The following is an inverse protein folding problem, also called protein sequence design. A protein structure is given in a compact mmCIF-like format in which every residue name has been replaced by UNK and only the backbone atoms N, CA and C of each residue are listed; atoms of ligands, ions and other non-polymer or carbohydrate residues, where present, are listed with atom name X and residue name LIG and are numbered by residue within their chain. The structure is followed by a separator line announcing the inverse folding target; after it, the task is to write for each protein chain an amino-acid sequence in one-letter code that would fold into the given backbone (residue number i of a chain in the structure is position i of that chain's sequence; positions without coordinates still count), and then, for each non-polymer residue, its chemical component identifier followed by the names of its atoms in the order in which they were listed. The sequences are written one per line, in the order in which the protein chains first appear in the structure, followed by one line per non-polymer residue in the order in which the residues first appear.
data_IF_239859080972
#
_entry.id   IF_239859080972
#
_cell.length_a   1.000
_cell.length_b   1.000
_cell.length_c   1.000
_cell.angle_alpha   90.00
_cell.angle_beta   90.00
_cell.angle_gamma   90.00
#
_symmetry.space_group_name_H-M   'P 1'
#
loop_
_entity.id
_entity.type
_entity.pdbx_description
1 polymer ?
#
# COMPACT_ATOMS: atom_id res chain seq x y z
N UNK A 1 -21.24 6.09 6.28
CA UNK A 1 -19.65 6.18 5.87
C UNK A 1 -19.58 4.81 4.82
N UNK A 2 -18.65 5.05 3.97
CA UNK A 2 -18.70 4.04 2.66
C UNK A 2 -17.28 3.02 3.44
N UNK A 3 -18.03 1.47 3.88
CA UNK A 3 -16.91 0.73 4.20
C UNK A 3 -15.94 0.43 3.59
N UNK A 4 -15.61 0.73 2.17
CA UNK A 4 -14.40 1.00 1.20
C UNK A 4 -13.54 2.00 1.24
N UNK A 5 -14.06 3.18 1.79
CA UNK A 5 -13.48 4.30 2.01
C UNK A 5 -11.99 3.97 2.86
N UNK A 6 -12.12 3.57 3.92
CA UNK A 6 -10.90 3.66 5.20
C UNK A 6 -9.82 2.43 4.20
N UNK A 7 -10.39 0.82 3.90
CA UNK A 7 -9.30 0.30 3.20
C UNK A 7 -8.46 0.84 1.96
N UNK A 8 -9.28 1.78 1.37
CA UNK A 8 -8.86 2.22 0.37
C UNK A 8 -7.85 3.36 0.29
N UNK A 9 -7.91 4.14 1.82
CA UNK A 9 -7.08 5.45 2.43
C UNK A 9 -5.79 4.63 2.50
N UNK A 10 -5.88 3.33 3.14
CA UNK A 10 -4.58 2.23 3.35
C UNK A 10 -3.67 1.92 2.30
N UNK A 11 -4.67 1.79 1.24
CA UNK A 11 -4.34 1.03 0.20
C UNK A 11 -3.72 2.47 -0.65
N UNK A 12 -3.97 3.14 -0.71
CA UNK A 12 -3.32 4.62 -1.13
C UNK A 12 -1.74 5.59 -0.28
N UNK A 13 -2.03 4.68 0.98
CA UNK A 13 -1.12 5.29 1.77
C UNK A 13 0.36 4.30 1.68
N UNK A 14 0.02 2.51 1.68
CA UNK A 14 0.81 1.51 1.18
C UNK A 14 1.85 1.96 0.08
N UNK A 15 0.76 2.25 -0.93
CA UNK A 15 1.39 2.61 -2.32
C UNK A 15 2.39 3.41 -1.50
N UNK A 16 1.94 5.04 -1.68
CA UNK A 16 2.76 6.14 -1.15
C UNK A 16 4.17 5.61 -1.06
N UNK A 17 4.07 4.90 0.71
CA UNK A 17 5.00 4.54 1.27
C UNK A 17 6.34 3.84 0.62
N UNK A 18 5.58 2.41 -0.39
CA UNK A 18 6.30 2.07 -1.25
C UNK A 18 7.30 2.77 -2.05
N UNK A 19 6.56 3.76 -2.62
CA UNK A 19 7.41 4.82 -3.50
C UNK A 19 8.43 5.42 -3.09
N UNK A 20 8.14 6.32 -1.87
CA UNK A 20 8.91 6.65 -1.33
C UNK A 20 10.28 5.95 -0.62
N UNK A 21 9.55 4.67 -0.54
CA UNK A 21 10.65 3.99 0.15
C UNK A 21 12.24 3.42 -1.29
N UNK A 22 11.36 3.33 -2.09
CA UNK A 22 11.87 2.56 -3.75
C UNK A 22 12.69 3.95 -4.11
N UNK A 23 12.21 5.05 -4.09
CA UNK A 23 13.24 6.19 -4.13
C UNK A 23 14.36 6.85 -3.23
N UNK A 24 14.14 6.08 -1.88
CA UNK A 24 15.28 6.42 -0.87
C UNK A 24 16.33 4.95 -1.57
N UNK A 25 16.15 4.48 -2.04
CA UNK A 25 16.65 2.94 -2.37
C UNK A 25 16.35 1.96 -1.53
N UNK A 26 15.06 1.43 -0.73
CA UNK A 26 14.83 0.67 0.18
C UNK A 26 14.38 -0.06 -0.59
N UNK A 27 14.73 -1.10 -1.37
CA UNK A 27 13.68 -1.84 -2.06
C UNK A 27 13.07 -2.80 -1.35
N UNK A 28 13.64 -3.36 -0.47
CA UNK A 28 13.20 -4.35 0.42
C UNK A 28 12.10 -3.92 1.27
N UNK A 29 11.82 -2.81 2.18
CA UNK A 29 10.92 -2.19 2.54
C UNK A 29 9.94 -1.72 1.44
N UNK A 30 10.27 -1.58 0.01
CA UNK A 30 9.32 -0.73 -1.23
C UNK A 30 8.24 -2.31 -1.53
N UNK A 31 8.69 -3.50 -1.45
CA UNK A 31 8.22 -4.48 -2.00
C UNK A 31 7.31 -5.22 -0.91
N UNK A 32 8.06 -4.47 0.66
CA UNK A 32 7.05 -5.01 1.50
C UNK A 32 5.94 -4.59 1.27
N UNK A 33 5.96 -3.00 0.91
CA UNK A 33 4.22 -2.32 1.11
C UNK A 33 3.70 -2.42 0.16
N UNK A 34 4.30 -2.57 -1.00
CA UNK A 34 3.62 -2.83 -2.25
C UNK A 34 2.45 -4.28 -2.27
N UNK A 35 3.68 -4.73 -1.57
CA UNK A 35 2.39 -6.90 -1.52
C UNK A 35 1.79 -6.46 -0.53
N UNK A 36 1.47 -5.44 0.66
CA UNK A 36 0.79 -5.60 1.86
C UNK A 36 -0.21 -4.74 0.91
N UNK A 37 -0.22 -3.68 -0.21
CA UNK A 37 -1.15 -2.69 -0.53
C UNK A 37 -2.00 -3.84 -1.67
N UNK A 38 -1.38 -4.98 -2.42
CA UNK A 38 -2.07 -5.89 -3.40
C UNK A 38 -2.73 -6.86 -2.42
N UNK A 39 -2.20 -7.29 -1.46
CA UNK A 39 -3.20 -7.98 -0.47
C UNK A 39 -4.22 -7.72 0.16
N UNK A 40 -4.18 -5.96 0.70
CA UNK A 40 -5.20 -5.50 0.81
C UNK A 40 -6.32 -5.31 0.00
N UNK A 41 -6.21 -4.62 -1.30
CA UNK A 41 -6.81 -4.71 -2.32
C UNK A 41 -7.69 -6.00 -2.88
N UNK A 42 -6.88 -6.87 -2.44
CA UNK A 42 -7.56 -8.71 -2.89
C UNK A 42 -8.36 -8.60 -2.33
N UNK A 43 -8.35 -8.68 -0.66
CA UNK A 43 -9.62 -8.61 0.61
C UNK A 43 -10.76 -7.68 0.44
N UNK A 44 -10.19 -6.41 -0.19
CA UNK A 44 -11.40 -5.56 0.02
C UNK A 44 -11.88 -5.32 -1.26
N UNK A 45 -11.42 -5.80 -2.57
CA UNK A 45 -12.11 -5.85 -3.59
C UNK A 45 -12.36 -7.51 -4.24
#
# INVERSE_FOLDING_TARGET
MNPKIFPSVLIALDVAAGVVYAAAGDWRRAIYWFAAGVLTATVTY
#
